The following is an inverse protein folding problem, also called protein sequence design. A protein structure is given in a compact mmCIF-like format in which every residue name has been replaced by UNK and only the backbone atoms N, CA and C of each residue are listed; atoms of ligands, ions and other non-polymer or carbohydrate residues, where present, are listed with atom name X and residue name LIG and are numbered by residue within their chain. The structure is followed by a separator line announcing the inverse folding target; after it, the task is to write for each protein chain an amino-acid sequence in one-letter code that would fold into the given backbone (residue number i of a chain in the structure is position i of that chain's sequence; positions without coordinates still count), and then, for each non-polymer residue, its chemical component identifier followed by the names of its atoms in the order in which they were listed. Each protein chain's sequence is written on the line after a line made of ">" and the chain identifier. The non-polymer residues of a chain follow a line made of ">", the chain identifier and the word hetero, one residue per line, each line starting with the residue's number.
data_IF_186385024542
#
_entry.id   IF_186385024542
#
_cell.length_a   1.000
_cell.length_b   1.000
_cell.length_c   1.000
_cell.angle_alpha   90.00
_cell.angle_beta   90.00
_cell.angle_gamma   90.00
#
_symmetry.space_group_name_H-M   'P 1'
#
loop_
_entity.id
_entity.type
_entity.pdbx_description
1 polymer ?
#
# COMPACT_ATOMS: atom_id res chain seq x y z
N UNK A 1 27.78 -24.34 0.51
CA UNK A 1 26.61 -24.27 1.26
C UNK A 1 26.04 -23.33 -0.03
N UNK A 2 24.56 -23.69 -0.48
CA UNK A 2 24.28 -22.63 -0.87
C UNK A 2 22.79 -22.68 0.21
N UNK A 3 23.03 -21.41 0.06
CA UNK A 3 22.23 -20.29 1.10
C UNK A 3 20.91 -20.28 0.40
N UNK A 4 19.75 -20.84 1.14
CA UNK A 4 18.17 -20.51 0.45
C UNK A 4 18.15 -19.15 0.24
N UNK A 5 17.74 -18.59 -0.74
CA UNK A 5 16.71 -17.02 -0.86
C UNK A 5 15.97 -16.98 0.39
N UNK A 6 15.09 -17.96 0.65
CA UNK A 6 14.17 -18.07 2.08
C UNK A 6 14.81 -17.50 3.61
N UNK A 7 16.43 -18.10 3.84
CA UNK A 7 16.87 -17.55 4.94
C UNK A 7 17.79 -16.41 4.75
N UNK A 8 17.86 -16.09 3.82
CA UNK A 8 18.38 -14.47 3.82
C UNK A 8 17.44 -12.99 3.86
N UNK A 9 15.67 -13.89 2.93
CA UNK A 9 14.91 -13.09 3.06
C UNK A 9 13.74 -12.95 4.78
N UNK A 10 14.21 -14.24 5.22
CA UNK A 10 14.19 -14.19 6.85
C UNK A 10 14.73 -13.58 7.74
N UNK A 11 16.12 -13.22 7.43
CA UNK A 11 17.37 -12.82 8.44
C UNK A 11 16.95 -11.07 7.85
N UNK A 12 16.60 -10.75 6.83
CA UNK A 12 16.25 -9.26 6.36
C UNK A 12 15.25 -8.75 7.02
N UNK A 13 13.80 -9.55 7.14
CA UNK A 13 12.70 -9.29 7.94
C UNK A 13 12.78 -9.62 9.47
N UNK A 14 13.73 -10.47 9.66
CA UNK A 14 13.86 -9.61 11.61
C UNK A 14 14.83 -8.57 11.81
N UNK A 15 15.90 -8.15 10.98
CA UNK A 15 16.31 -6.86 10.99
C UNK A 15 15.44 -6.01 10.65
N UNK A 16 14.84 -5.83 9.77
CA UNK A 16 13.67 -4.69 9.88
C UNK A 16 12.54 -4.63 11.29
N UNK A 17 12.11 -6.07 11.05
CA UNK A 17 11.18 -5.84 12.29
C UNK A 17 11.43 -5.21 13.76
N UNK A 18 13.11 -5.56 14.07
CA UNK A 18 14.01 -5.29 14.97
C UNK A 18 13.74 -3.68 14.93
N UNK A 19 14.25 -2.96 14.03
CA UNK A 19 14.22 -1.68 13.70
C UNK A 19 13.19 -1.27 13.87
N UNK A 20 12.14 -1.37 13.10
CA UNK A 20 10.58 -1.28 13.37
C UNK A 20 10.26 -1.48 15.02
N UNK A 21 10.35 -2.07 15.70
CA UNK A 21 10.50 -2.51 17.17
C UNK A 21 10.88 -1.20 17.80
N UNK A 22 11.94 -1.61 17.60
CA UNK A 22 12.67 0.04 18.19
C UNK A 22 12.21 1.18 17.58
N UNK A 23 12.01 1.48 16.53
CA UNK A 23 11.34 2.96 15.91
C UNK A 23 9.75 3.37 17.25
N UNK A 24 9.29 2.42 17.02
CA UNK A 24 7.92 2.62 17.74
C UNK A 24 7.86 2.91 19.38
N UNK A 25 8.96 2.15 19.96
CA UNK A 25 9.10 2.26 21.50
C UNK A 25 9.84 3.63 21.68
N UNK A 26 10.60 4.00 20.71
CA UNK A 26 11.17 5.77 20.98
C UNK A 26 10.28 6.36 20.60
N UNK A 27 9.33 6.21 19.81
CA UNK A 27 8.22 7.44 19.43
C UNK A 27 7.34 8.07 20.74
N UNK A 28 7.10 6.76 21.49
CA UNK A 28 6.83 6.56 23.15
C UNK A 28 7.70 7.72 23.63
N UNK A 29 8.98 7.81 24.36
CA UNK A 29 10.28 8.36 24.63
C UNK A 29 10.51 9.69 24.15
N UNK A 30 10.07 9.63 22.64
CA UNK A 30 10.60 11.23 21.88
C UNK A 30 10.62 12.40 22.33
N UNK A 31 9.14 12.76 22.73
CA UNK A 31 8.61 13.77 23.54
C UNK A 31 9.17 14.56 24.64
N UNK A 32 9.96 13.54 25.36
CA UNK A 32 10.48 13.58 26.50
C UNK A 32 12.00 13.57 26.15
N UNK A 33 12.51 13.54 25.37
CA UNK A 33 14.01 13.49 24.96
C UNK A 33 14.55 14.52 24.81
N UNK A 34 15.76 15.32 25.04
CA UNK A 34 16.31 16.30 24.49
C UNK A 34 16.36 16.71 23.10
N UNK A 35 16.41 15.54 22.35
CA UNK A 35 16.37 15.61 20.99
C UNK A 35 15.23 15.98 20.11
N UNK A 36 14.28 15.88 20.88
CA UNK A 36 12.94 16.36 20.16
C UNK A 36 13.00 17.99 20.22
N UNK A 37 13.86 18.50 21.10
CA UNK A 37 13.92 20.00 21.43
C UNK A 37 15.34 21.01 20.29
N UNK A 38 16.05 19.74 20.05
CA UNK A 38 17.35 20.41 19.61
C UNK A 38 17.44 20.12 18.07
N UNK A 39 16.90 18.89 17.78
CA UNK A 39 17.22 18.61 16.14
C UNK A 39 15.76 18.08 15.46
N UNK A 40 14.62 18.83 15.46
CA UNK A 40 13.21 18.88 15.21
C UNK A 40 13.34 17.69 13.65
N UNK A 41 13.68 16.42 14.39
CA UNK A 41 13.59 15.79 12.85
C UNK A 41 12.33 14.85 12.06
N UNK A 42 12.17 15.19 11.22
CA UNK A 42 10.91 15.17 10.39
C UNK A 42 10.23 13.92 10.73
N UNK A 43 10.39 12.68 10.64
CA UNK A 43 10.05 11.19 10.72
C UNK A 43 9.87 11.17 12.07
N UNK A 44 10.32 11.94 13.19
CA UNK A 44 10.43 11.62 14.75
C UNK A 44 9.15 13.28 15.24
N UNK A 45 9.20 13.83 14.83
CA UNK A 45 8.48 14.84 15.31
C UNK A 45 7.19 14.98 14.42
N UNK A 46 6.88 15.20 12.91
CA UNK A 46 5.74 15.31 12.35
C UNK A 46 4.94 14.28 12.08
N UNK A 47 3.51 14.24 12.63
CA UNK A 47 2.99 13.49 12.91
C UNK A 47 2.39 12.33 11.17
N UNK A 48 2.21 13.14 10.40
CA UNK A 48 2.27 12.41 9.15
C UNK A 48 3.49 11.01 8.33
N UNK A 49 4.53 12.07 8.50
CA UNK A 49 5.74 10.92 8.41
C UNK A 49 5.82 10.13 9.62
N UNK A 50 5.46 10.12 10.69
CA UNK A 50 5.42 9.39 11.94
C UNK A 50 4.34 8.05 11.04
N UNK A 51 3.27 8.54 10.85
CA UNK A 51 2.23 7.64 10.37
C UNK A 51 2.58 7.14 8.94
N UNK A 52 3.19 7.36 8.51
CA UNK A 52 3.98 7.13 6.94
C UNK A 52 4.93 5.98 6.86
N UNK A 53 6.02 6.61 8.32
CA UNK A 53 6.86 5.57 8.26
C UNK A 53 6.44 4.07 9.05
N UNK A 54 5.24 4.50 9.81
CA UNK A 54 4.42 3.15 10.76
C UNK A 54 3.65 2.17 9.41
N UNK A 55 2.84 2.53 8.38
CA UNK A 55 2.56 2.06 7.52
C UNK A 55 3.74 1.64 6.65
N UNK A 56 4.61 2.38 6.62
CA UNK A 56 5.51 1.49 5.46
C UNK A 56 6.23 0.11 6.62
N UNK A 57 6.90 0.23 7.45
CA UNK A 57 7.11 -0.76 8.13
C UNK A 57 5.71 -1.91 8.28
N UNK A 58 4.42 -1.87 8.53
CA UNK A 58 3.20 -2.59 8.25
C UNK A 58 3.46 -3.28 6.82
N UNK A 59 3.86 -2.33 5.68
CA UNK A 59 3.87 -2.83 4.84
C UNK A 59 4.69 -3.96 4.03
N UNK A 60 5.97 -3.32 4.41
CA UNK A 60 7.34 -3.99 3.77
C UNK A 60 7.24 -5.31 4.89
N UNK A 61 6.90 -5.70 6.48
CA UNK A 61 7.22 -7.14 7.43
C UNK A 61 6.19 -7.53 6.58
N UNK A 62 4.63 -6.98 6.50
CA UNK A 62 3.80 -7.85 5.90
C UNK A 62 3.95 -8.46 4.53
N UNK A 63 4.50 -8.13 3.83
CA UNK A 63 4.95 -8.25 2.07
C UNK A 63 6.18 -9.76 2.16
N UNK A 64 7.36 -9.43 3.00
CA UNK A 64 8.23 -10.27 3.62
C UNK A 64 7.88 -11.72 3.95
N UNK A 65 6.80 -11.55 4.79
CA UNK A 65 6.12 -12.70 5.81
C UNK A 65 5.16 -12.88 4.34
N UNK A 66 4.38 -12.62 4.02
CA UNK A 66 3.84 -13.63 3.17
C UNK A 66 5.00 -14.36 2.32
N UNK A 67 5.73 -13.78 1.48
CA UNK A 67 6.86 -14.07 1.11
C UNK A 67 7.49 -15.45 1.56
N UNK A 68 7.69 -15.35 2.87
CA UNK A 68 8.28 -16.32 3.67
C UNK A 68 7.78 -17.72 4.18
N UNK A 69 6.32 -17.23 4.17
CA UNK A 69 5.18 -17.89 4.59
C UNK A 69 4.57 -19.13 3.46
N UNK A 70 5.08 -18.31 2.51
CA UNK A 70 4.79 -19.33 1.02
C UNK A 70 3.65 -19.51 0.30
N UNK A 71 2.52 -18.43 1.22
CA UNK A 71 1.10 -17.77 0.53
C UNK A 71 0.09 -19.16 1.72
N UNK A 72 0.68 -18.34 2.31
CA UNK A 72 -1.41 -19.22 3.57
C UNK A 72 -2.46 -18.97 2.81
N UNK A 73 -3.31 -20.05 2.44
CA UNK A 73 -3.89 -19.95 1.67
C UNK A 73 -5.82 -18.84 1.99
N UNK A 74 -5.27 -17.68 1.99
CA UNK A 74 -6.53 -17.00 3.13
C UNK A 74 -7.83 -16.82 2.13
N UNK A 75 -7.82 -17.17 1.18
CA UNK A 75 -8.74 -16.90 0.21
C UNK A 75 -9.11 -18.14 -0.45
N UNK A 76 -9.89 -18.82 0.40
CA UNK A 76 -10.42 -20.31 0.34
C UNK A 76 -11.51 -19.59 -0.72
N UNK A 77 -12.52 -20.69 -1.87
CA UNK A 77 -12.90 -20.49 -2.78
C UNK A 77 -14.13 -20.96 -1.88
N UNK A 78 -14.95 -19.44 -1.71
CA UNK A 78 -16.36 -19.28 -1.01
C UNK A 78 -16.66 -17.48 -0.90
N UNK A 79 -17.23 -17.28 0.09
CA UNK A 79 -18.28 -15.52 -0.11
C UNK A 79 -16.90 -14.96 0.27
N UNK A 80 -15.75 -15.11 0.91
CA UNK A 80 -14.89 -13.93 1.29
C UNK A 80 -13.82 -13.72 -0.15
N UNK A 81 -13.85 -14.46 -1.05
CA UNK A 81 -13.06 -14.86 -2.42
C UNK A 81 -14.13 -14.23 -3.32
N UNK A 82 -15.54 -14.14 -3.44
CA UNK A 82 -16.57 -13.14 -4.17
C UNK A 82 -16.17 -11.93 -3.61
N UNK A 83 -16.33 -12.03 -2.60
CA UNK A 83 -15.58 -9.98 -2.23
C UNK A 83 -14.99 -9.74 -2.32
N UNK A 84 -13.36 -10.01 -2.25
CA UNK A 84 -12.65 -10.44 -2.57
C UNK A 84 -11.93 -10.04 -4.13
N UNK A 85 -12.74 -10.79 -4.79
CA UNK A 85 -13.34 -10.29 -6.68
C UNK A 85 -13.89 -9.40 -6.75
N UNK A 86 -15.18 -8.83 -6.16
CA UNK A 86 -15.11 -7.56 -6.15
C UNK A 86 -15.04 -6.26 -5.97
N UNK A 87 -14.03 -6.36 -4.67
CA UNK A 87 -12.78 -5.64 -4.35
C UNK A 87 -11.75 -5.47 -5.80
N UNK A 88 -11.47 -6.12 -6.14
CA UNK A 88 -10.27 -6.21 -7.32
C UNK A 88 -11.11 -5.53 -8.12
N UNK A 89 -12.22 -5.69 -8.99
CA UNK A 89 -13.05 -5.23 -9.83
C UNK A 89 -13.59 -3.67 -9.54
N UNK A 90 -13.70 -3.78 -8.41
CA UNK A 90 -14.18 -2.11 -7.84
C UNK A 90 -13.05 -1.72 -7.97
N UNK A 91 -12.04 -1.73 -7.47
CA UNK A 91 -10.64 -0.83 -7.08
C UNK A 91 -9.89 -0.53 -8.58
N UNK A 92 -10.59 -1.42 -9.66
CA UNK A 92 -10.07 -1.12 -11.23
C UNK A 92 -10.69 0.32 -11.39
N UNK A 93 -11.82 0.65 -11.23
CA UNK A 93 -12.33 2.21 -11.51
C UNK A 93 -11.39 3.30 -10.92
N UNK A 94 -10.99 3.38 -9.53
CA UNK A 94 -9.98 4.53 -9.70
C UNK A 94 -8.70 4.56 -10.25
N UNK A 95 -8.67 3.17 -9.91
CA UNK A 95 -7.29 2.68 -10.98
C UNK A 95 -6.90 2.88 -12.10
N UNK A 96 -8.10 3.09 -13.11
CA UNK A 96 -8.00 3.56 -14.39
C UNK A 96 -7.96 4.98 -14.48
N UNK A 97 -9.32 5.62 -13.87
CA UNK A 97 -8.70 6.72 -13.83
C UNK A 97 -7.90 7.53 -13.16
N UNK A 98 -6.80 6.86 -12.48
CA UNK A 98 -5.62 7.21 -12.47
C UNK A 98 -4.58 7.19 -13.51
N UNK A 99 -4.48 6.09 -13.49
CA UNK A 99 -4.21 5.81 -14.75
C UNK A 99 -4.50 6.31 -16.18
N UNK A 100 -5.80 6.85 -16.63
CA UNK A 100 -6.30 7.80 -17.57
C UNK A 100 -5.60 9.46 -17.51
N UNK A 101 -5.99 9.73 -16.27
CA UNK A 101 -5.10 11.06 -15.76
C UNK A 101 -3.85 11.18 -15.47
N UNK A 102 -2.76 10.26 -15.31
CA UNK A 102 -1.20 10.37 -15.86
C UNK A 102 -1.21 9.80 -17.02
N UNK A 103 -1.60 8.82 -18.10
CA UNK A 103 -1.45 9.26 -19.61
C UNK A 103 -1.62 10.42 -20.23
N UNK A 104 -2.51 11.06 -19.77
CA UNK A 104 -3.27 12.32 -20.10
C UNK A 104 -2.41 13.47 -19.79
N UNK A 105 -1.20 13.36 -18.88
CA UNK A 105 -0.02 14.08 -18.71
C UNK A 105 0.97 13.46 -18.88
N UNK A 106 1.03 12.74 -19.57
CA UNK A 106 2.56 12.60 -20.69
C UNK A 106 3.48 11.20 -19.86
N UNK A 107 2.91 10.91 -18.67
CA UNK A 107 2.94 9.90 -17.32
C UNK A 107 3.38 8.45 -17.54
N UNK A 108 3.44 8.68 -18.62
CA UNK A 108 3.51 6.61 -18.93
C UNK A 108 4.25 5.82 -17.68
N UNK A 109 5.11 6.32 -17.23
CA UNK A 109 5.75 5.56 -16.17
C UNK A 109 5.10 5.41 -15.22
N UNK A 110 4.53 6.58 -14.17
CA UNK A 110 3.77 6.02 -13.15
C UNK A 110 2.69 5.55 -13.39
N UNK A 111 1.85 5.56 -14.41
CA UNK A 111 0.70 4.51 -14.99
C UNK A 111 1.26 3.30 -14.91
N UNK A 112 2.41 2.82 -15.64
CA UNK A 112 2.84 1.41 -15.48
C UNK A 112 3.31 0.88 -14.26
N UNK A 113 3.42 2.10 -13.31
CA UNK A 113 3.54 1.34 -11.74
C UNK A 113 2.83 1.38 -11.13
N UNK A 114 1.56 1.66 -11.69
CA UNK A 114 0.51 1.83 -10.74
C UNK A 114 -0.14 0.43 -11.01
N UNK A 115 -0.11 0.42 -12.25
CA UNK A 115 -1.21 -1.11 -12.80
C UNK A 115 0.11 -2.03 -12.64
N UNK A 116 1.31 -2.51 -12.47
CA UNK A 116 2.07 -3.05 -11.88
C UNK A 116 1.59 -3.54 -10.34
N UNK A 117 1.31 -2.53 -10.01
CA UNK A 117 1.17 -2.40 -8.13
C UNK A 117 -0.11 -2.70 -7.92
N UNK A 118 -0.94 -2.84 -8.51
CA UNK A 118 -2.69 -3.26 -8.49
C UNK A 118 -2.92 -4.77 -8.98
N UNK A 119 -1.88 -5.17 -9.79
CA UNK A 119 -1.69 -6.40 -10.52
C UNK A 119 -1.02 -7.16 -9.10
N UNK A 120 -0.15 -7.10 -8.30
CA UNK A 120 0.91 -7.53 -7.75
C UNK A 120 -0.31 -7.56 -6.61
N UNK A 121 -0.90 -6.81 -6.31
CA UNK A 121 -1.20 -6.61 -4.88
C UNK A 121 -2.41 -7.32 -4.38
N UNK A 122 -3.37 -7.11 -5.96
CA UNK A 122 -5.09 -7.57 -5.93
C UNK A 122 -5.03 -8.09 -6.69
N UNK A 123 -4.64 -8.67 -8.00
CA UNK A 123 -5.26 -8.77 -9.29
C UNK A 123 -4.83 -10.91 -8.95
N UNK A 124 -3.31 -10.60 -8.42
CA UNK A 124 -2.61 -12.27 -8.62
C UNK A 124 -3.15 -13.00 -7.06
N UNK A 125 -3.31 -12.23 -6.26
CA UNK A 125 -4.00 -13.32 -5.03
C UNK A 125 -5.02 -14.25 -5.40
N UNK A 126 -5.92 -12.77 -5.89
CA UNK A 126 -7.41 -13.38 -6.04
C UNK A 126 -7.94 -14.62 -6.75
N UNK A 127 -6.48 -14.54 -7.80
CA UNK A 127 -6.69 -15.20 -9.06
C UNK A 127 -5.60 -16.75 -8.03
N UNK A 128 -5.16 -16.26 -7.35
CA UNK A 128 -4.35 -17.67 -6.54
C UNK A 128 -5.32 -18.86 -7.01
N UNK A 129 -6.96 -19.24 -6.09
CA UNK A 129 -7.28 -19.98 -5.08
C UNK A 129 -7.67 -20.99 -7.21
N UNK A 130 -7.64 -20.47 -8.08
CA UNK A 130 -8.06 -20.78 -9.52
C UNK A 130 -6.85 -21.65 -10.19
N UNK A 131 -5.49 -21.27 -9.77
CA UNK A 131 -4.46 -22.42 -10.00
C UNK A 131 -3.14 -22.34 -9.24
N UNK A 132 -2.15 -23.40 -8.94
CA UNK A 132 -1.32 -23.75 -8.43
C UNK A 132 0.04 -23.08 -9.49
N UNK A 133 -0.31 -22.05 -10.42
CA UNK A 133 0.97 -21.02 -11.28
C UNK A 133 0.84 -20.16 -10.51
N UNK A 134 -0.72 -19.67 -10.36
CA UNK A 134 -0.64 -18.11 -9.34
C UNK A 134 -0.26 -18.38 -8.17
N UNK A 135 -0.37 -19.29 -7.51
CA UNK A 135 0.14 -19.41 -5.77
C UNK A 135 1.97 -18.87 -6.26
N UNK A 136 2.43 -19.82 -6.66
CA UNK A 136 3.71 -19.56 -6.62
C UNK A 136 4.36 -18.28 -7.54
N UNK A 137 3.29 -17.50 -8.37
CA UNK A 137 3.67 -15.83 -9.01
C UNK A 137 3.24 -15.02 -7.51
N UNK A 138 2.23 -15.46 -7.26
CA UNK A 138 1.84 -14.41 -6.19
C UNK A 138 2.88 -14.24 -4.52
N UNK A 139 3.79 -15.49 -4.76
CA UNK A 139 4.71 -15.55 -3.56
C UNK A 139 5.79 -14.28 -4.14
N UNK A 140 6.15 -14.42 -5.60
CA UNK A 140 7.32 -14.07 -5.98
C UNK A 140 6.86 -12.26 -6.41
N UNK A 141 5.59 -11.92 -6.28
CA UNK A 141 5.03 -10.63 -6.38
C UNK A 141 4.62 -10.10 -5.32
N UNK A 142 4.91 -10.85 -3.89
CA UNK A 142 4.96 -10.10 -2.80
C UNK A 142 5.93 -9.94 -2.30
N UNK A 143 7.05 -10.54 -2.61
CA UNK A 143 8.30 -10.03 -2.19
C UNK A 143 8.94 -8.66 -3.33
N UNK A 144 8.42 -8.71 -4.79
CA UNK A 144 8.19 -8.24 -5.17
C UNK A 144 7.46 -6.28 -5.03
N UNK A 145 6.54 -6.71 -4.17
CA UNK A 145 5.54 -5.35 -3.48
C UNK A 145 6.12 -5.27 -2.31
N UNK A 146 7.37 -5.78 -1.82
CA UNK A 146 7.57 -5.69 -0.47
C UNK A 146 8.91 -4.62 -0.74
N UNK A 147 9.55 -5.00 -2.01
CA UNK A 147 10.74 -3.82 -2.68
C UNK A 147 9.98 -2.48 -2.98
N UNK A 148 8.63 -2.98 -3.64
CA UNK A 148 7.95 -1.43 -4.23
C UNK A 148 7.51 -0.62 -3.14
N UNK A 149 7.37 -1.25 -1.92
CA UNK A 149 7.15 -0.61 -0.61
C UNK A 149 8.12 0.55 -0.65
N UNK A 150 8.84 0.88 -0.60
CA UNK A 150 10.14 1.49 -0.49
C UNK A 150 10.02 3.29 -0.96
N UNK A 151 9.92 2.67 -2.42
CA UNK A 151 8.79 3.79 -3.23
C UNK A 151 8.32 5.17 -2.91
N UNK A 152 7.16 4.75 -3.19
CA UNK A 152 5.96 5.93 -2.18
C UNK A 152 6.74 6.28 -0.63
N UNK A 153 7.17 5.36 0.49
CA UNK A 153 7.69 5.99 1.31
C UNK A 153 8.99 7.29 0.99
N UNK A 154 9.78 6.71 0.48
CA UNK A 154 11.10 7.51 0.40
C UNK A 154 10.74 8.93 -0.20
N UNK A 155 10.15 8.29 -1.48
CA UNK A 155 9.17 9.76 -2.30
C UNK A 155 8.18 10.74 -1.23
N UNK A 156 7.39 10.26 -0.22
CA UNK A 156 6.85 10.88 0.88
C UNK A 156 7.79 11.70 2.08
N UNK A 157 8.79 11.08 2.25
CA UNK A 157 9.85 11.86 2.81
C UNK A 157 10.85 13.19 2.20
N UNK A 158 11.35 12.84 0.92
CA UNK A 158 12.18 13.59 0.59
C UNK A 158 11.50 14.69 -0.03
N UNK A 159 9.74 14.65 -0.46
CA UNK A 159 9.14 15.83 -1.12
C UNK A 159 7.66 16.25 0.17
N UNK A 160 8.40 15.72 1.02
CA UNK A 160 7.32 15.81 2.13
C UNK A 160 6.69 17.49 2.34
N UNK A 161 7.45 18.51 2.01
CA UNK A 161 6.66 19.48 2.26
C UNK A 161 6.66 20.11 1.42
N UNK A 162 7.14 19.96 0.14
CA UNK A 162 6.60 20.62 -1.38
C UNK A 162 4.92 19.68 -1.68
N UNK A 163 4.67 18.50 -1.17
CA UNK A 163 3.20 17.36 -1.00
C UNK A 163 2.72 18.75 -0.40
N UNK A 164 2.58 19.08 0.99
CA UNK A 164 1.48 20.11 1.25
C UNK A 164 1.49 21.17 0.37
N UNK A 165 2.53 22.19 -0.25
CA UNK A 165 2.07 23.26 -1.27
C UNK A 165 1.76 23.27 -2.49
N UNK A 166 1.54 21.32 -3.16
CA UNK A 166 1.43 21.34 -4.35
C UNK A 166 -0.01 20.82 -4.07
N UNK A 167 -1.12 20.78 -3.13
CA UNK A 167 -2.46 19.97 -3.00
C UNK A 167 -3.31 20.45 -3.83
N UNK A 168 -3.41 22.04 -5.19
CA UNK A 168 -4.04 22.14 -6.32
C UNK A 168 -3.72 21.29 -7.39
N UNK A 169 -2.18 21.20 -7.85
CA UNK A 169 -1.84 20.64 -8.87
C UNK A 169 -0.82 19.48 -8.61
N UNK A 170 -0.91 18.87 -8.12
CA UNK A 170 -0.38 17.49 -8.21
C UNK A 170 0.48 16.98 -9.40
N UNK A 171 1.64 16.42 -9.45
CA UNK A 171 2.65 16.10 -9.66
C UNK A 171 2.30 14.68 -9.91
N UNK A 172 2.34 13.92 -11.29
CA UNK A 172 1.88 12.85 -11.46
C UNK A 172 2.53 11.53 -10.74
N UNK A 173 3.73 11.95 -9.99
CA UNK A 173 4.18 10.97 -8.84
C UNK A 173 3.58 10.82 -7.71
N UNK A 174 3.08 12.15 -7.48
CA UNK A 174 2.55 12.35 -5.86
C UNK A 174 1.03 11.38 -6.10
N UNK A 175 0.54 11.39 -7.46
CA UNK A 175 -1.27 10.17 -8.05
C UNK A 175 -0.52 8.72 -7.48
N UNK A 176 0.44 8.66 -8.56
CA UNK A 176 1.40 7.33 -8.40
C UNK A 176 1.30 6.72 -6.69
N UNK A 177 2.62 7.93 -6.63
CA UNK A 177 2.73 6.99 -5.45
C UNK A 177 1.49 6.64 -4.15
N UNK A 178 0.58 7.91 -4.38
CA UNK A 178 -0.76 8.06 -3.45
C UNK A 178 -1.37 6.94 -3.58
N UNK A 179 -1.64 6.35 -4.86
CA UNK A 179 -2.40 5.38 -5.04
C UNK A 179 -1.76 4.01 -4.78
N UNK A 180 -0.52 3.66 -5.11
CA UNK A 180 0.00 2.61 -4.84
C UNK A 180 0.17 2.05 -3.42
N UNK A 181 0.39 3.12 -2.43
CA UNK A 181 0.44 3.14 -1.39
C UNK A 181 -0.97 2.19 -0.67
N UNK A 182 -1.91 2.70 -1.15
CA UNK A 182 -3.26 2.45 -1.00
C UNK A 182 -3.78 0.89 -1.59
N UNK A 183 -3.24 0.81 -2.71
CA UNK A 183 -3.43 -0.44 -3.11
C UNK A 183 -2.49 -1.41 -2.61
N UNK A 184 -1.02 -1.34 -2.24
CA UNK A 184 -0.46 -2.41 -1.24
C UNK A 184 -1.17 -1.97 0.22
N UNK A 185 -2.15 -1.32 0.94
CA UNK A 185 -2.49 -1.58 1.87
C UNK A 185 -4.17 -2.51 2.05
N UNK A 186 -4.60 -2.54 0.58
CA UNK A 186 -5.56 -3.12 0.23
C UNK A 186 -5.51 -4.18 0.05
N UNK A 187 -3.80 -4.69 -0.43
CA UNK A 187 -3.53 -6.47 -0.46
C UNK A 187 -2.79 -6.91 1.27
N UNK A 188 -2.34 -6.14 1.55
CA UNK A 188 -2.04 -6.41 2.92
C UNK A 188 -3.69 -7.12 3.98
N UNK A 189 -3.91 -6.33 3.59
CA UNK A 189 -5.35 -6.19 4.91
C UNK A 189 -5.91 -7.42 4.17
N UNK A 190 -6.07 -7.46 2.86
CA UNK A 190 -7.14 -8.61 2.20
C UNK A 190 -6.19 -10.06 2.60
N UNK A 191 -5.20 -9.97 2.77
CA UNK A 191 -4.26 -11.29 2.89
C UNK A 191 -4.06 -12.07 4.27
N UNK A 192 -4.72 -10.71 5.67
CA UNK A 192 -4.59 -10.97 6.99
C UNK A 192 -5.53 -10.67 7.65
N UNK A 193 -6.73 -9.69 6.82
CA UNK A 193 -7.43 -9.67 7.77
C UNK A 193 -8.65 -10.18 6.89
N UNK A 194 -9.28 -9.84 5.83
CA UNK A 194 -9.88 -9.77 4.96
C UNK A 194 -10.72 -9.10 3.80
N UNK A 195 -11.73 -9.29 2.60
CA UNK A 195 -11.79 -8.59 2.27
C UNK A 195 -12.60 -7.20 2.79
N UNK A 196 -12.98 -7.68 3.82
CA UNK A 196 -14.13 -6.87 4.06
C UNK A 196 -14.14 -5.34 4.78
N UNK A 197 -12.80 -5.46 5.20
CA UNK A 197 -12.49 -3.98 5.44
C UNK A 197 -11.58 -2.88 4.30
N UNK A 198 -11.69 -3.16 3.19
CA UNK A 198 -10.75 -2.94 1.92
C UNK A 198 -12.23 -2.45 1.14
N UNK A 199 -12.98 -3.28 0.98
CA UNK A 199 -14.08 -3.06 -0.08
C UNK A 199 -14.88 -1.98 0.71
N UNK A 200 -15.44 -1.87 1.83
CA UNK A 200 -15.71 -0.40 2.42
C UNK A 200 -15.46 0.17 2.40
N UNK A 201 -13.74 0.51 2.41
CA UNK A 201 -12.64 1.70 1.74
C UNK A 201 -12.80 2.17 0.38
N UNK A 202 -13.21 1.00 -0.80
CA UNK A 202 -13.18 1.65 -1.70
C UNK A 202 -14.23 2.01 -1.97
N UNK A 203 -15.58 1.37 -1.57
CA UNK A 203 -17.04 2.04 -1.65
C UNK A 203 -16.52 3.48 -1.46
N UNK A 204 -16.16 3.75 -0.10
CA UNK A 204 -16.21 5.48 -0.08
C UNK A 204 -15.45 6.46 -0.78
N UNK A 205 -13.98 5.33 -1.68
CA UNK A 205 -13.33 6.16 -2.26
C UNK A 205 -14.38 6.33 -3.82
N UNK A 206 -14.87 5.49 -4.12
CA UNK A 206 -16.28 5.62 -5.07
C UNK A 206 -17.26 6.37 -4.68
N UNK A 207 -18.12 6.51 -3.71
CA UNK A 207 -18.69 7.77 -3.28
C UNK A 207 -18.23 9.14 -3.29
N UNK A 208 -16.81 9.46 -3.10
CA UNK A 208 -16.40 10.48 -3.08
C UNK A 208 -16.14 10.96 -4.57
N UNK A 209 -15.56 9.52 -5.20
CA UNK A 209 -15.65 10.21 -6.84
C UNK A 209 -16.77 10.45 -7.74
N UNK A 210 -18.01 9.48 -7.23
CA UNK A 210 -19.12 9.71 -8.23
C UNK A 210 -20.52 10.24 -6.84
N UNK A 211 -20.08 10.74 -5.84
CA UNK A 211 -20.94 11.26 -4.77
C UNK A 211 -21.87 12.77 -5.72
N UNK A 212 -21.67 12.96 -6.19
CA UNK A 212 -22.49 14.23 -7.26
C UNK A 212 -23.79 13.75 -8.20
N UNK A 213 -23.07 12.72 -8.41
CA UNK A 213 -24.26 11.82 -9.48
C UNK A 213 -25.85 11.24 -8.39
N UNK A 214 -25.48 10.91 -7.37
CA UNK A 214 -26.46 11.03 -6.19
C UNK A 214 -27.37 12.16 -5.74
N UNK A 215 -28.64 11.30 -5.94
CA UNK A 215 -29.79 12.25 -5.18
C UNK A 215 -29.50 12.97 -3.86
N UNK A 216 -30.44 13.99 -3.63
CA UNK A 216 -30.00 14.66 -2.23
C UNK A 216 -31.22 13.15 -1.35
N UNK A 217 -30.67 12.88 0.04
CA UNK A 217 -29.77 13.31 0.50
C UNK A 217 -28.22 13.01 0.66
N UNK A 218 -27.74 12.24 -0.54
CA UNK A 218 -26.60 11.62 -0.51
C UNK A 218 -25.84 12.21 -1.41
N UNK A 219 -26.23 12.97 -1.52
CA UNK A 219 -25.43 14.00 -2.76
C UNK A 219 -24.37 14.46 -1.87
N UNK A 220 -23.15 14.22 -2.86
CA UNK A 220 -21.69 15.37 -1.87
C UNK A 220 -20.76 15.47 -3.40
N UNK A 221 -20.21 17.42 -3.22
CA UNK A 221 -19.69 17.61 -3.88
C UNK A 221 -18.29 16.98 -4.84
N UNK A 222 -17.95 16.14 -3.95
CA UNK A 222 -16.35 15.71 -3.98
C UNK A 222 -15.70 16.01 -3.38
N UNK A 223 -14.27 16.10 -3.32
CA UNK A 223 -12.98 16.41 -2.86
C UNK A 223 -12.16 17.16 -3.48
#
# INVERSE_FOLDING_TARGET
>A
MRLNPRDITAKVFFIIALIATFYHIYLIIHPHTPISYYYRIGILDLTQLQRATHVFFILILGYLLLYIRGGEHSLSLGLRWLIALILAVLSLIPTYLAIEWLIDNEALIPALYVLLVWFTTLALPVLEPLSRITSSMSRYASLLTAILTTLPYTYLIINYEELIYRTVIPHPWDIAMGWTITLMLFGIVLRYIGPELPILTNIFILYNIYGYMLPRPWYHPGF
#
